data_IF_362338524103
#
_entry.id   IF_362338524103
#
_cell.length_a   1.000
_cell.length_b   1.000
_cell.length_c   1.000
_cell.angle_alpha   90.00
_cell.angle_beta   90.00
_cell.angle_gamma   90.00
#
_symmetry.space_group_name_H-M   'P 1'
#
loop_
_entity.id
_entity.type
_entity.pdbx_description
1 polymer ?
#
# COMPACT_ATOMS: atom_id res chain seq x y z
N UNK A 1 8.46 18.49 1.06
CA UNK A 1 7.78 18.30 2.39
C UNK A 1 6.88 17.00 2.40
N UNK A 2 6.68 16.29 3.23
CA UNK A 2 5.80 14.99 3.44
C UNK A 2 4.42 15.62 2.79
N UNK A 3 3.75 14.40 2.27
CA UNK A 3 2.28 14.52 2.35
C UNK A 3 2.10 15.65 0.08
N UNK A 4 3.53 15.92 0.03
CA UNK A 4 3.44 16.62 -1.35
C UNK A 4 3.14 15.67 -2.45
N UNK A 5 3.43 16.09 -3.36
CA UNK A 5 3.85 15.61 -4.96
C UNK A 5 5.06 15.33 -4.86
N UNK A 6 5.17 13.62 -4.93
CA UNK A 6 6.36 13.48 -4.85
C UNK A 6 6.56 12.18 -3.59
N UNK A 7 6.00 12.49 -2.60
CA UNK A 7 5.75 12.65 -0.87
C UNK A 7 6.63 10.64 -1.30
N UNK A 8 5.64 9.91 -1.80
CA UNK A 8 5.90 8.11 -1.81
C UNK A 8 7.68 8.21 -2.72
N UNK A 9 8.18 8.64 -3.50
CA UNK A 9 9.34 8.72 -4.05
C UNK A 9 10.57 9.10 -3.18
N UNK A 10 9.99 10.13 -2.30
CA UNK A 10 11.32 10.96 -2.12
C UNK A 10 11.28 9.48 -0.35
N UNK A 11 10.35 9.40 0.42
CA UNK A 11 10.05 8.54 1.09
C UNK A 11 10.75 7.10 0.69
N UNK A 12 10.60 6.76 -0.07
CA UNK A 12 11.16 5.20 -0.69
C UNK A 12 12.59 5.88 -0.93
N UNK A 13 13.38 6.49 -1.68
CA UNK A 13 14.44 6.75 -1.55
C UNK A 13 15.47 7.29 -0.48
N UNK A 14 14.77 7.69 0.20
CA UNK A 14 15.65 8.76 1.67
C UNK A 14 15.11 7.89 2.35
N UNK A 15 13.80 7.84 3.25
CA UNK A 15 13.48 8.03 4.64
C UNK A 15 13.56 6.40 5.01
N UNK A 16 12.74 5.13 4.08
CA UNK A 16 12.62 3.91 3.96
C UNK A 16 13.67 3.34 3.75
N UNK A 17 14.73 3.47 3.26
CA UNK A 17 16.01 2.30 2.86
C UNK A 17 17.23 2.06 3.99
N UNK A 18 16.97 3.58 5.43
CA UNK A 18 18.01 3.49 6.27
C UNK A 18 17.71 4.24 7.51
N UNK A 19 17.97 3.67 8.81
CA UNK A 19 17.60 5.00 9.69
C UNK A 19 18.12 6.71 9.47
N UNK A 20 17.42 7.34 10.02
CA UNK A 20 17.92 8.83 9.83
C UNK A 20 19.42 9.03 10.25
N UNK A 21 19.73 9.85 9.52
CA UNK A 21 21.61 9.72 9.77
C UNK A 21 22.52 8.98 9.35
N UNK A 22 21.76 7.52 8.76
CA UNK A 22 22.59 6.78 7.80
C UNK A 22 23.24 7.45 6.62
N UNK A 23 24.45 7.69 6.58
CA UNK A 23 24.69 7.43 5.05
C UNK A 23 24.48 6.10 3.93
N UNK A 24 24.20 6.17 2.92
CA UNK A 24 23.90 5.26 2.24
C UNK A 24 24.73 5.67 0.94
N UNK A 25 25.33 4.65 0.49
CA UNK A 25 26.15 4.94 -0.81
C UNK A 25 25.45 3.84 -2.13
N UNK A 26 25.71 4.45 -2.96
CA UNK A 26 25.17 3.70 -4.32
C UNK A 26 26.18 4.06 -5.20
N UNK A 27 26.81 2.92 -6.38
CA UNK A 27 26.64 3.20 -7.79
C UNK A 27 26.06 3.04 -8.39
N UNK A 28 26.09 4.27 -9.38
CA UNK A 28 25.57 4.48 -10.62
C UNK A 28 26.24 4.57 -11.75
N UNK A 29 26.19 4.14 -13.23
CA UNK A 29 26.48 3.79 -14.04
C UNK A 29 25.85 5.47 -14.87
N UNK A 30 27.04 6.43 -15.31
CA UNK A 30 26.22 7.16 -15.89
C UNK A 30 26.86 7.40 -17.27
N UNK A 31 26.70 7.62 -18.52
CA UNK A 31 26.91 7.93 -20.08
C UNK A 31 27.31 9.31 -20.10
N UNK A 32 28.74 9.06 -20.41
CA UNK A 32 29.81 10.04 -20.37
C UNK A 32 30.37 9.93 -22.14
N UNK A 33 30.44 11.19 -22.22
CA UNK A 33 31.46 10.94 -23.70
C UNK A 33 32.45 9.77 -24.33
N UNK A 34 32.79 9.65 -23.35
CA UNK A 34 33.89 8.28 -23.72
C UNK A 34 33.63 7.39 -22.99
N UNK A 35 32.13 6.92 -22.79
CA UNK A 35 31.52 5.52 -22.87
C UNK A 35 30.84 5.73 -21.08
N UNK A 36 30.30 4.24 -20.63
CA UNK A 36 29.80 4.43 -19.25
C UNK A 36 31.14 4.80 -18.34
N UNK A 37 30.62 5.57 -17.28
CA UNK A 37 31.29 5.76 -16.10
C UNK A 37 30.65 5.32 -14.97
N UNK A 38 31.70 4.87 -13.79
CA UNK A 38 30.79 4.27 -12.17
C UNK A 38 31.18 5.76 -11.52
N UNK A 39 29.98 5.68 -10.63
CA UNK A 39 29.85 7.05 -9.82
C UNK A 39 29.29 6.33 -8.67
N UNK A 40 30.26 6.80 -7.64
CA UNK A 40 29.72 6.42 -6.19
C UNK A 40 28.68 7.63 -6.02
N UNK A 41 27.83 7.82 -5.46
CA UNK A 41 26.97 8.71 -4.47
C UNK A 41 26.58 8.16 -3.56
N UNK A 42 26.85 9.10 -2.48
CA UNK A 42 26.15 9.51 -1.01
C UNK A 42 25.23 9.73 -0.85
N UNK A 43 23.83 9.36 -0.62
CA UNK A 43 22.55 10.28 0.29
C UNK A 43 22.40 9.57 1.62
N UNK A 44 22.02 10.72 2.57
CA UNK A 44 21.60 10.74 4.14
C UNK A 44 20.27 11.23 4.17
N UNK A 45 19.65 10.76 5.07
CA UNK A 45 18.35 11.07 5.21
C UNK A 45 18.84 12.18 6.53
N UNK A 46 18.16 13.13 6.90
CA UNK A 46 18.49 14.00 8.07
C UNK A 46 17.47 14.83 7.98
N UNK A 47 16.30 14.03 9.41
CA UNK A 47 15.27 14.46 9.86
C UNK A 47 15.40 16.20 10.65
N UNK A 48 13.91 16.90 10.55
CA UNK A 48 14.28 18.18 10.50
C UNK A 48 12.58 18.27 10.92
N UNK A 49 12.47 18.67 11.87
CA UNK A 49 11.43 19.82 12.53
C UNK A 49 10.96 21.17 12.73
N UNK A 50 9.65 21.69 12.72
CA UNK A 50 9.69 23.14 13.42
C UNK A 50 10.73 23.24 14.48
N UNK A 51 10.36 22.56 15.33
CA UNK A 51 11.05 22.88 16.94
C UNK A 51 13.16 22.65 16.40
N UNK A 52 13.29 22.31 15.47
CA UNK A 52 14.75 22.58 15.26
C UNK A 52 15.07 23.79 14.50
N UNK A 53 14.09 24.58 14.37
CA UNK A 53 14.35 26.35 13.86
C UNK A 53 14.20 27.12 14.88
N UNK A 54 15.20 27.22 15.97
CA UNK A 54 15.39 28.39 16.88
C UNK A 54 14.85 29.47 16.54
N UNK A 55 15.35 30.21 15.39
CA UNK A 55 15.13 31.37 14.82
C UNK A 55 14.04 31.76 14.05
N UNK A 56 13.54 30.52 13.63
CA UNK A 56 11.90 30.81 13.45
C UNK A 56 10.76 30.98 14.28
N UNK A 57 10.99 30.54 15.67
CA UNK A 57 10.38 30.04 16.72
C UNK A 57 10.40 31.36 17.60
N UNK A 58 11.88 32.32 17.24
CA UNK A 58 12.16 33.40 18.22
C UNK A 58 11.24 34.92 17.44
N UNK A 59 11.85 34.37 15.81
CA UNK A 59 10.56 35.74 15.14
C UNK A 59 9.49 35.63 14.60
N UNK A 60 8.74 34.58 14.99
CA UNK A 60 7.38 34.23 13.94
C UNK A 60 7.05 33.33 15.07
N UNK A 61 6.50 33.38 16.36
CA UNK A 61 6.19 32.39 17.38
C UNK A 61 4.58 31.91 17.15
N UNK A 62 3.57 32.91 16.07
CA UNK A 62 2.53 33.00 15.58
C UNK A 62 2.57 31.85 14.26
N UNK A 63 3.82 31.03 13.55
CA UNK A 63 3.99 30.32 12.76
C UNK A 63 3.48 28.99 13.31
N UNK A 64 3.71 28.17 14.82
CA UNK A 64 3.49 27.34 15.50
C UNK A 64 1.87 26.96 15.39
N UNK A 65 1.51 28.48 16.04
CA UNK A 65 -0.42 28.62 16.50
C UNK A 65 -0.97 28.32 14.64
N UNK A 66 -0.34 28.66 13.43
CA UNK A 66 -0.76 28.32 12.57
C UNK A 66 -0.29 26.65 11.66
N UNK A 67 0.33 26.21 12.19
CA UNK A 67 0.66 24.82 11.92
C UNK A 67 -0.14 24.16 13.05
N UNK A 68 -0.67 24.40 14.40
CA UNK A 68 -1.58 23.63 15.00
C UNK A 68 -2.84 23.54 14.54
N UNK A 69 -3.39 24.53 14.05
CA UNK A 69 -4.47 24.43 12.99
C UNK A 69 -5.16 24.01 11.82
N UNK A 70 -3.84 23.48 11.33
CA UNK A 70 -4.16 22.90 10.74
C UNK A 70 -4.62 20.86 10.40
N UNK A 71 -5.19 20.60 10.00
CA UNK A 71 -5.48 18.96 9.75
C UNK A 71 -4.68 18.45 10.18
N UNK A 72 -4.91 17.02 10.74
CA UNK A 72 -4.35 16.50 11.44
C UNK A 72 -2.86 16.18 10.86
N UNK A 73 -3.23 15.24 9.26
CA UNK A 73 -2.36 14.88 8.39
C UNK A 73 -1.14 15.92 8.21
N UNK A 74 -1.63 17.15 7.68
CA UNK A 74 -0.51 18.19 7.33
C UNK A 74 -0.22 18.49 8.77
N UNK A 75 -0.44 18.74 9.71
CA UNK A 75 -0.32 18.84 10.98
C UNK A 75 0.89 18.13 11.65
N UNK A 76 1.12 16.92 11.47
CA UNK A 76 1.95 16.32 11.81
C UNK A 76 3.15 16.14 10.55
N UNK A 77 2.56 15.94 9.23
CA UNK A 77 3.69 16.16 8.65
C UNK A 77 4.20 17.17 8.56
N UNK A 78 4.12 18.72 8.88
CA UNK A 78 4.40 19.79 8.46
C UNK A 78 5.09 20.07 9.93
N UNK A 79 4.74 19.91 11.66
CA UNK A 79 5.24 20.31 12.47
C UNK A 79 5.89 19.75 12.97
N UNK A 80 5.64 18.18 12.95
CA UNK A 80 5.99 17.07 13.27
C UNK A 80 7.38 15.79 11.97
N UNK A 81 7.21 16.50 11.22
CA UNK A 81 8.12 15.88 9.89
C UNK A 81 7.63 14.02 10.06
N UNK A 82 6.73 14.43 10.03
CA UNK A 82 6.17 12.96 10.02
C UNK A 82 5.86 12.63 8.32
N UNK A 83 6.66 11.28 7.85
CA UNK A 83 6.56 10.91 6.10
C UNK A 83 5.84 9.64 6.22
N UNK A 84 4.48 9.41 7.24
CA UNK A 84 3.39 8.29 7.07
C UNK A 84 2.20 9.16 7.31
N UNK A 85 2.27 10.03 7.51
CA UNK A 85 0.83 11.10 6.62
C UNK A 85 0.85 11.74 5.89
N UNK A 86 -0.92 11.07 5.33
CA UNK A 86 -0.85 11.68 4.16
C UNK A 86 -2.17 11.63 3.90
N UNK A 87 -2.54 12.71 2.97
CA UNK A 87 -3.70 12.94 2.29
C UNK A 87 -4.84 11.63 1.66
N UNK A 88 -5.70 11.21 2.05
CA UNK A 88 -6.32 10.44 1.52
C UNK A 88 -6.06 9.10 2.28
N UNK A 89 -5.89 9.10 3.11
CA UNK A 89 -5.45 8.26 4.23
C UNK A 89 -6.99 7.41 5.21
N UNK A 90 -7.77 6.54 4.78
CA UNK A 90 -8.81 5.84 5.39
C UNK A 90 -8.61 5.58 6.90
N UNK A 91 -7.46 4.63 7.01
CA UNK A 91 -7.21 4.35 8.25
C UNK A 91 -5.90 5.18 9.44
N UNK A 92 -6.24 6.29 9.31
CA UNK A 92 -5.29 7.27 9.97
C UNK A 92 -4.40 6.56 11.34
N UNK A 93 -5.41 5.43 12.00
CA UNK A 93 -4.33 4.74 13.18
C UNK A 93 -3.07 3.95 12.74
N UNK A 94 -3.10 3.22 11.35
CA UNK A 94 -2.43 2.64 10.75
C UNK A 94 -0.98 2.75 11.37
N UNK A 95 -0.37 1.73 11.75
CA UNK A 95 0.65 1.73 11.75
C UNK A 95 1.91 0.58 11.75
N UNK A 96 3.35 0.62 11.02
CA UNK A 96 4.03 0.13 10.82
C UNK A 96 4.91 0.21 11.49
N UNK A 97 5.30 -0.39 13.03
CA UNK A 97 6.26 -0.16 13.50
C UNK A 97 7.42 -1.75 13.96
N UNK A 98 8.42 -1.63 13.15
CA UNK A 98 9.09 -2.83 13.57
C UNK A 98 9.76 -3.50 14.57
N UNK A 99 10.04 -2.66 15.41
CA UNK A 99 10.27 -3.16 16.84
C UNK A 99 9.38 -3.78 17.52
N UNK A 100 8.17 -3.30 17.20
CA UNK A 100 6.93 -4.30 17.66
C UNK A 100 6.21 -5.68 16.88
N UNK A 101 7.15 -5.91 16.01
CA UNK A 101 5.98 -7.30 14.90
C UNK A 101 5.92 -8.44 15.89
N UNK A 102 7.26 -8.59 16.67
CA UNK A 102 7.14 -9.88 17.91
C UNK A 102 6.33 -9.75 18.66
N UNK A 103 5.67 -9.29 19.67
CA UNK A 103 5.20 -8.56 20.49
C UNK A 103 3.36 -7.95 20.26
N UNK A 104 3.16 -7.78 18.83
CA UNK A 104 2.30 -7.12 18.67
C UNK A 104 1.67 -6.37 19.20
N UNK A 105 2.21 -5.45 19.67
CA UNK A 105 2.05 -3.79 20.36
C UNK A 105 2.45 -2.79 19.81
N UNK A 106 1.44 -1.82 19.25
CA UNK A 106 1.28 -0.25 18.69
C UNK A 106 1.78 -0.24 17.16
N UNK A 107 1.67 -1.49 16.42
CA UNK A 107 1.87 -2.33 15.02
C UNK A 107 0.88 -2.86 14.61
N UNK A 108 0.29 -2.59 13.50
CA UNK A 108 -0.41 -3.13 12.24
C UNK A 108 0.41 -3.79 11.70
N UNK A 109 1.32 -4.21 11.81
CA UNK A 109 1.97 -5.26 11.02
C UNK A 109 2.85 -6.36 11.69
N UNK A 110 3.04 -7.17 11.62
CA UNK A 110 3.47 -8.69 12.20
C UNK A 110 4.33 -9.46 11.89
N UNK A 111 5.01 -10.15 12.52
CA UNK A 111 6.08 -11.36 11.53
C UNK A 111 5.85 -12.25 11.22
N UNK A 112 5.83 -12.98 9.79
CA UNK A 112 4.89 -14.04 9.06
C UNK A 112 5.00 -14.99 9.96
N UNK A 113 3.78 -15.83 9.81
CA UNK A 113 3.49 -16.80 10.80
C UNK A 113 2.80 -18.21 9.71
N UNK A 114 2.71 -19.14 9.94
CA UNK A 114 1.81 -19.86 9.67
C UNK A 114 0.39 -20.15 9.48
N UNK A 115 -0.11 -20.00 8.32
CA UNK A 115 -1.96 -19.71 8.79
C UNK A 115 -2.38 -21.15 8.84
N UNK A 116 -3.10 -21.53 9.96
CA UNK A 116 -3.92 -22.55 10.27
C UNK A 116 -4.67 -23.07 9.45
N UNK A 117 -4.69 -24.26 9.49
CA UNK A 117 -5.28 -24.82 8.09
C UNK A 117 -7.02 -24.50 7.91
N UNK A 118 -7.63 -24.63 9.32
CA UNK A 118 -9.30 -24.16 9.49
C UNK A 118 -9.40 -23.08 9.58
N UNK A 119 -8.62 -21.77 9.38
CA UNK A 119 -9.03 -20.46 8.89
C UNK A 119 -9.77 -20.40 7.73
N UNK A 120 -10.63 -19.37 8.26
CA UNK A 120 -11.17 -18.85 6.70
C UNK A 120 -10.80 -17.88 5.83
N UNK A 121 -10.51 -18.38 4.52
CA UNK A 121 -9.63 -17.72 3.68
C UNK A 121 -10.91 -16.43 2.81
N UNK A 122 -10.25 -15.61 2.34
CA UNK A 122 -11.30 -14.58 2.01
C UNK A 122 -10.16 -13.71 0.82
N UNK A 123 -10.97 -13.17 -0.31
CA UNK A 123 -9.79 -13.02 -1.66
C UNK A 123 -10.89 -11.57 -1.94
N UNK A 124 -10.49 -10.36 -1.61
CA UNK A 124 -11.00 -9.26 -1.87
C UNK A 124 -10.41 -8.91 -3.57
N UNK A 125 -11.05 -7.99 -4.24
CA UNK A 125 -10.78 -7.86 -5.68
C UNK A 125 -11.42 -6.19 -6.23
N UNK A 126 -10.71 -5.29 -6.08
CA UNK A 126 -10.83 -4.59 -6.96
C UNK A 126 -10.63 -4.21 -8.29
N UNK A 127 -11.73 -3.70 -9.20
CA UNK A 127 -10.71 -3.98 -10.51
C UNK A 127 -10.37 -2.79 -11.29
N UNK A 128 -9.27 -2.68 -11.93
CA UNK A 128 -8.89 -1.61 -12.97
C UNK A 128 -8.12 -1.58 -13.72
N UNK A 129 -8.28 -1.11 -15.15
CA UNK A 129 -7.44 -0.97 -16.46
C UNK A 129 -6.89 -0.32 -16.88
N UNK A 130 -7.23 0.93 -16.57
CA UNK A 130 -6.08 1.98 -16.66
C UNK A 130 -5.25 2.54 -15.89
N UNK A 131 -6.65 2.26 -14.42
CA UNK A 131 -5.72 2.07 -13.33
C UNK A 131 -5.23 1.03 -12.70
N UNK A 132 -4.75 1.02 -11.15
CA UNK A 132 -4.25 -0.54 -10.82
C UNK A 132 -5.64 -0.92 -10.33
N UNK A 133 -5.51 -2.32 -10.95
CA UNK A 133 -6.41 -3.24 -9.69
C UNK A 133 -6.08 -4.01 -8.68
N UNK A 134 -6.51 -4.63 -7.71
CA UNK A 134 -6.22 -5.16 -6.66
C UNK A 134 -6.78 -6.43 -6.36
N UNK A 135 -6.02 -6.90 -5.86
CA UNK A 135 -6.32 -8.22 -5.31
C UNK A 135 -5.77 -8.98 -3.86
N UNK A 136 -6.69 -9.01 -2.80
CA UNK A 136 -5.55 -8.85 -1.78
C UNK A 136 -5.90 -10.38 -1.02
N UNK A 137 -5.65 -11.43 -0.03
CA UNK A 137 -5.92 -12.76 0.06
C UNK A 137 -5.70 -12.26 2.10
N UNK A 138 -7.07 -12.59 2.21
CA UNK A 138 -7.04 -12.19 4.17
C UNK A 138 -7.62 -13.33 4.88
N UNK A 139 -6.68 -13.98 5.86
CA UNK A 139 -6.91 -15.18 6.53
C UNK A 139 -7.77 -14.50 7.94
N UNK A 140 -8.98 -15.16 8.13
CA UNK A 140 -9.60 -14.80 9.49
C UNK A 140 -9.45 -16.00 10.57
N UNK A 141 -9.26 -15.12 11.36
CA UNK A 141 -8.84 -16.47 12.72
C UNK A 141 -10.77 -16.60 13.81
N UNK A 142 -10.35 -17.51 14.31
CA UNK A 142 -11.48 -17.48 15.50
C UNK A 142 -11.71 -16.31 16.40
N UNK A 143 -11.38 -15.70 16.05
CA UNK A 143 -11.52 -14.18 17.35
C UNK A 143 -12.13 -13.22 15.83
N UNK A 144 -11.82 -13.22 14.68
CA UNK A 144 -12.64 -12.44 14.10
C UNK A 144 -11.48 -11.74 13.23
N UNK A 145 -10.47 -11.61 13.51
CA UNK A 145 -8.83 -11.13 13.55
C UNK A 145 -8.55 -11.17 11.93
N UNK A 146 -8.57 -10.26 11.34
CA UNK A 146 -8.58 -10.17 9.80
C UNK A 146 -6.61 -9.95 9.40
N UNK A 147 -5.76 -10.63 8.87
CA UNK A 147 -4.41 -11.15 8.56
C UNK A 147 -4.74 -10.62 6.89
N UNK A 148 -4.16 -9.86 6.76
CA UNK A 148 -3.55 -9.48 5.36
C UNK A 148 -2.50 -10.70 4.81
N UNK A 149 -2.53 -11.33 3.99
CA UNK A 149 -1.63 -12.45 3.95
C UNK A 149 -0.72 -12.71 2.42
N UNK A 150 -1.65 -11.86 1.69
CA UNK A 150 -1.07 -12.08 0.39
C UNK A 150 -1.19 -10.70 -0.58
N UNK A 151 -0.94 -10.29 -1.34
CA UNK A 151 -1.15 -9.31 -2.47
C UNK A 151 -0.95 -9.61 -3.89
N UNK A 152 -1.98 -9.10 -4.79
CA UNK A 152 -1.63 -8.83 -6.27
C UNK A 152 -2.39 -7.41 -6.37
N UNK A 153 -1.23 -6.97 -7.35
CA UNK A 153 -1.85 -5.11 -7.49
C UNK A 153 -1.05 -4.85 -8.77
N UNK A 154 -1.79 -4.57 -9.79
CA UNK A 154 -1.64 -4.32 -11.20
C UNK A 154 -0.90 -2.97 -11.55
N UNK A 155 0.01 -2.25 -10.69
CA UNK A 155 0.48 -1.24 -11.14
C UNK A 155 1.84 -1.36 -11.89
N UNK A 156 1.83 -0.41 -12.71
CA UNK A 156 3.13 -0.44 -13.97
C UNK A 156 4.79 0.37 -12.51
N UNK A 157 4.38 0.88 -11.75
CA UNK A 157 5.27 1.36 -10.82
C UNK A 157 4.92 3.32 -10.94
N UNK A 158 4.24 3.71 -12.06
CA UNK A 158 4.16 4.71 -12.12
C UNK A 158 2.69 5.23 -10.96
N UNK A 159 2.85 5.68 -10.19
CA UNK A 159 1.37 6.16 -9.34
C UNK A 159 -0.09 6.25 -10.49
N UNK A 160 -0.50 5.58 -9.72
CA UNK A 160 -2.17 5.45 -10.65
C UNK A 160 -2.47 5.05 -11.92
N UNK A 161 -0.94 4.63 -12.33
CA UNK A 161 -1.16 3.92 -13.87
C UNK A 161 -1.47 2.58 -13.50
N UNK A 162 -2.40 2.00 -14.09
CA UNK A 162 -2.90 -0.19 -14.74
C UNK A 162 -1.91 -0.74 -15.17
N UNK A 163 -1.96 -1.83 -15.13
CA UNK A 163 -0.87 -2.66 -15.89
C UNK A 163 -1.88 -2.96 -17.53
N UNK A 164 -2.74 -2.44 -17.54
CA UNK A 164 -4.12 -2.68 -18.69
C UNK A 164 -3.96 -4.39 -18.55
N UNK A 165 -3.93 -5.08 -17.57
CA UNK A 165 -4.32 -6.77 -18.21
C UNK A 165 -6.24 -7.22 -18.15
N UNK A 166 -6.04 -7.90 -19.52
CA UNK A 166 -7.40 -8.42 -19.27
C UNK A 166 -8.32 -9.15 -17.93
N UNK A 167 -9.35 -9.26 -17.46
CA UNK A 167 -9.92 -10.10 -16.37
C UNK A 167 -9.52 -11.52 -16.46
N UNK A 168 -9.32 -11.48 -18.04
CA UNK A 168 -8.82 -13.61 -18.37
C UNK A 168 -7.82 -13.91 -17.70
N UNK A 169 -6.98 -12.66 -17.61
CA UNK A 169 -5.50 -13.32 -17.60
C UNK A 169 -4.73 -12.72 -15.98
N UNK A 170 -6.03 -11.75 -15.61
CA UNK A 170 -5.56 -11.82 -14.08
C UNK A 170 -6.42 -12.83 -13.34
N UNK A 171 -7.70 -13.51 -13.75
CA UNK A 171 -7.89 -14.60 -13.15
C UNK A 171 -7.02 -15.60 -13.55
N UNK A 172 -6.52 -16.11 -14.50
CA UNK A 172 -5.03 -17.04 -14.76
C UNK A 172 -4.33 -16.98 -13.16
N UNK A 173 -4.05 -15.57 -13.67
CA UNK A 173 -2.88 -15.04 -12.11
C UNK A 173 -3.05 -15.31 -11.14
N UNK A 174 -4.19 -14.82 -10.76
CA UNK A 174 -4.88 -15.62 -9.06
C UNK A 174 -5.20 -17.21 -8.70
N UNK A 175 -5.51 -17.85 -10.00
CA UNK A 175 -5.64 -19.51 -10.08
C UNK A 175 -4.20 -19.61 -9.82
N UNK A 176 -3.08 -19.65 -10.62
CA UNK A 176 -1.93 -19.77 -10.61
C UNK A 176 -1.22 -19.31 -8.90
N UNK A 177 -1.58 -17.92 -8.27
CA UNK A 177 -0.92 -17.79 -7.00
C UNK A 177 -1.33 -18.45 -6.12
N UNK A 178 -3.07 -18.98 -6.22
CA UNK A 178 -3.83 -19.65 -5.62
C UNK A 178 -2.96 -21.37 -5.08
N UNK A 179 -2.43 -22.04 -6.51
CA UNK A 179 -2.44 -23.28 -6.89
C UNK A 179 -0.85 -23.09 -6.04
N UNK A 180 -0.07 -22.55 -6.60
CA UNK A 180 1.63 -22.74 -5.98
C UNK A 180 1.71 -22.09 -4.61
N UNK A 181 1.10 -20.97 -3.88
CA UNK A 181 1.32 -20.80 -3.08
C UNK A 181 0.99 -21.79 -1.38
N UNK A 182 1.59 -22.21 -0.80
CA UNK A 182 1.60 -23.06 0.33
C UNK A 182 0.72 -22.50 1.23
N UNK A 183 0.08 -21.47 1.68
CA UNK A 183 -0.84 -20.99 2.29
C UNK A 183 -1.97 -20.73 1.78
N UNK A 184 -2.24 -20.87 0.29
CA UNK A 184 -3.24 -21.20 -0.33
C UNK A 184 -3.75 -22.11 -0.88
N UNK A 185 -2.77 -22.77 -1.50
CA UNK A 185 -3.03 -24.10 -2.26
C UNK A 185 -3.95 -25.01 -1.35
N UNK A 186 -5.23 -25.88 -2.25
CA UNK A 186 -6.15 -26.32 -1.61
C UNK A 186 -7.16 -25.98 -0.47
N UNK A 187 -6.94 -24.31 -0.16
CA UNK A 187 -8.04 -23.78 0.97
C UNK A 187 -8.94 -23.95 0.01
N UNK A 188 -10.41 -23.49 0.67
CA UNK A 188 -11.83 -22.70 0.40
C UNK A 188 -11.31 -21.51 0.63
N UNK A 189 -12.01 -20.64 -0.91
CA UNK A 189 -10.97 -19.20 -0.98
C UNK A 189 -12.57 -18.86 -1.20
N UNK A 190 -13.34 -17.64 -0.31
CA UNK A 190 -14.46 -16.89 -0.67
C UNK A 190 -14.10 -15.73 -1.65
N UNK A 191 -14.23 -15.49 -2.75
CA UNK A 191 -13.86 -13.97 -3.80
C UNK A 191 -15.33 -13.22 -3.62
N UNK A 192 -14.49 -12.03 -2.89
CA UNK A 192 -15.74 -10.58 -2.89
C UNK A 192 -15.24 -9.73 -3.68
N UNK A 193 -15.83 -8.82 -4.59
CA UNK A 193 -15.88 -7.73 -4.92
C UNK A 193 -16.43 -6.89 -5.06
N UNK A 194 -16.05 -5.15 -5.73
CA UNK A 194 -17.00 -4.59 -6.13
C UNK A 194 -17.92 -5.11 -7.01
N UNK A 195 -18.89 -4.61 -6.59
CA UNK A 195 -20.83 -4.95 -7.56
C UNK A 195 -20.62 -4.30 -8.93
N UNK A 196 -19.53 -3.52 -9.45
CA UNK A 196 -19.41 -3.03 -10.44
C UNK A 196 -18.86 -3.94 -12.19
N UNK A 197 -18.06 -5.06 -11.10
CA UNK A 197 -17.45 -6.31 -12.14
C UNK A 197 -18.25 -7.27 -12.77
N UNK A 198 -19.79 -6.60 -11.68
CA UNK A 198 -20.59 -8.04 -12.29
C UNK A 198 -21.93 -7.08 -13.46
N UNK A 199 -21.43 -6.06 -14.18
CA UNK A 199 -22.38 -4.78 -14.77
C UNK A 199 -22.02 -5.71 -16.28
N UNK A 200 -23.24 -5.71 -16.90
CA UNK A 200 -23.10 -6.34 -18.24
C UNK A 200 -23.56 -5.07 -19.21
N UNK A 201 -24.31 -3.53 -18.61
CA UNK A 201 -24.63 -2.96 -19.19
C UNK A 201 -23.93 -2.40 -21.15
N UNK A 202 -22.44 -2.88 -20.82
CA UNK A 202 -21.08 -2.74 -21.93
C UNK A 202 -21.47 -3.84 -22.43
N UNK A 203 -21.95 -5.09 -22.30
CA UNK A 203 -21.27 -5.96 -23.01
C UNK A 203 -21.22 -7.20 -21.46
N UNK A 204 -20.35 -8.31 -22.09
CA UNK A 204 -19.49 -9.39 -20.98
C UNK A 204 -18.98 -8.43 -19.34
N UNK A 205 -19.22 -8.88 -18.39
CA UNK A 205 -19.00 -8.34 -17.20
C UNK A 205 -17.76 -8.84 -16.77
N UNK A 206 -16.85 -8.15 -16.25
CA UNK A 206 -15.96 -9.02 -16.02
C UNK A 206 -15.97 -9.88 -14.88
N UNK A 207 -16.39 -10.07 -14.12
CA UNK A 207 -16.85 -11.73 -13.00
C UNK A 207 -16.76 -12.88 -14.07
N UNK A 208 -17.96 -12.45 -15.50
CA UNK A 208 -18.38 -13.58 -16.38
C UNK A 208 -16.81 -13.69 -16.89
N UNK A 209 -16.13 -13.06 -17.03
CA UNK A 209 -14.96 -13.19 -18.25
C UNK A 209 -13.61 -13.88 -17.15
N UNK A 210 -13.71 -14.03 -15.79
CA UNK A 210 -13.01 -14.37 -15.02
C UNK A 210 -13.45 -15.74 -14.31
N UNK A 211 -14.61 -16.41 -14.68
CA UNK A 211 -15.68 -17.50 -14.65
C UNK A 211 -15.04 -18.52 -15.37
N UNK A 212 -14.76 -17.65 -16.44
CA UNK A 212 -14.55 -18.96 -17.75
C UNK A 212 -13.32 -19.96 -17.39
N UNK A 213 -13.70 -20.86 -17.92
CA UNK A 213 -12.79 -22.16 -18.33
C UNK A 213 -11.25 -21.71 -19.07
N UNK A 214 -9.99 -21.63 -18.45
CA UNK A 214 -9.48 -22.74 -17.00
C UNK A 214 -9.40 -22.06 -15.94
N UNK A 215 -9.88 -20.90 -15.75
CA UNK A 215 -9.47 -20.32 -14.64
C UNK A 215 -10.65 -20.51 -13.72
N UNK A 216 -11.76 -20.23 -13.84
CA UNK A 216 -13.09 -20.81 -12.90
C UNK A 216 -12.85 -20.12 -11.80
N UNK A 217 -12.26 -18.28 -11.59
CA UNK A 217 -12.82 -17.88 -10.68
C UNK A 217 -13.24 -17.23 -10.18
N UNK A 218 -14.28 -17.22 -9.20
CA UNK A 218 -15.89 -16.95 -8.95
C UNK A 218 -15.79 -15.06 -7.74
N UNK A 219 -16.73 -14.87 -7.94
CA UNK A 219 -16.21 -13.98 -6.81
C UNK A 219 -18.03 -13.45 -6.82
N UNK A 220 -18.28 -13.14 -5.37
CA UNK A 220 -19.73 -12.37 -4.46
C UNK A 220 -19.55 -11.01 -4.40
N UNK A 221 -20.45 -9.82 -4.95
CA UNK A 221 -20.63 -9.02 -4.84
C UNK A 221 -20.59 -8.26 -3.17
N UNK A 222 -19.93 -7.43 -2.94
CA UNK A 222 -19.42 -6.83 -2.12
C UNK A 222 -20.66 -5.62 -1.64
N UNK A 223 -20.94 -5.54 -0.64
CA UNK A 223 -21.88 -4.48 0.51
C UNK A 223 -21.56 -3.31 -0.22
N UNK A 224 -21.91 -2.52 -1.04
CA UNK A 224 -22.05 -0.59 -1.05
C UNK A 224 -22.53 -0.10 -0.70
N UNK A 225 -23.64 -0.33 1.00
CA UNK A 225 -24.29 0.26 1.53
C UNK A 225 -22.66 1.33 2.44
N UNK A 226 -22.48 2.56 1.69
CA UNK A 226 -21.89 2.94 2.29
C UNK A 226 -22.12 3.16 3.52
N UNK A 227 -21.61 2.91 4.78
CA UNK A 227 -21.67 3.79 6.09
C UNK A 227 -21.98 4.90 6.10
N UNK A 228 -22.71 5.58 5.69
CA UNK A 228 -23.54 7.01 5.63
C UNK A 228 -23.67 7.94 6.82
N UNK A 229 -22.10 8.75 6.69
CA UNK A 229 -22.31 9.84 7.72
C UNK A 229 -21.93 9.31 9.31
N UNK A 230 -20.58 8.15 9.06
CA UNK A 230 -19.23 8.28 10.28
C UNK A 230 -18.29 8.11 9.90
N UNK A 231 -17.93 9.35 9.29
CA UNK A 231 -16.61 9.89 9.30
C UNK A 231 -16.58 11.62 9.71
#
# INVERSE_FOLDING_TARGET
>A
NPGGIGHGWVKERFVTPAPPMTPMVEEVVVQGRDGPRRMRRTRIFVPSTVFDNQELLRNAPEYLANLAMLPENERMALLYGSWDSFDGQVFREWRNDPAHYGDQRWTHVIDPFPIPAHWRIYRGFDFGYARPFAVGWFAVDEDGRVYHIKEFYGCTGTPNEGVRMHPGEIAAQIRRMESEDPMLRGKRITGIADPSIFDESRGESVARMMERSPNFIYWQGGDNTRLAGKM
#
